data_IF_626679167072
#
_entry.id   IF_626679167072
#
_cell.length_a   1.000
_cell.length_b   1.000
_cell.length_c   1.000
_cell.angle_alpha   90.00
_cell.angle_beta   90.00
_cell.angle_gamma   90.00
#
_symmetry.space_group_name_H-M   'P 1'
#
loop_
_entity.id
_entity.type
_entity.pdbx_description
1 polymer ?
#
# COMPACT_ATOMS: atom_id res chain seq x y z
N UNK A 1 -9.34 8.13 0.22
CA UNK A 1 -10.39 8.32 -1.45
C UNK A 1 -9.00 8.41 -2.25
N UNK A 2 -8.17 9.19 -2.26
CA UNK A 2 -7.79 9.88 -2.81
C UNK A 2 -6.40 8.84 -3.20
N UNK A 3 -5.84 8.29 -2.42
CA UNK A 3 -4.73 7.25 -2.92
C UNK A 3 -5.05 6.03 -3.18
N UNK A 4 -6.39 5.50 -3.32
CA UNK A 4 -6.75 4.61 -4.59
C UNK A 4 -6.92 4.92 -5.95
N UNK A 5 -7.49 6.21 -5.65
CA UNK A 5 -7.47 6.54 -7.46
C UNK A 5 -5.86 6.58 -7.94
N UNK A 6 -5.10 7.43 -7.09
CA UNK A 6 -3.47 7.64 -7.64
C UNK A 6 -2.74 6.27 -8.07
N UNK A 7 -3.34 5.20 -6.94
CA UNK A 7 -2.61 3.75 -6.73
C UNK A 7 -3.13 3.31 -8.35
N UNK A 8 -4.41 3.15 -8.55
CA UNK A 8 -4.82 2.65 -9.89
C UNK A 8 -4.70 3.61 -11.27
N UNK A 9 -4.45 4.43 -11.28
CA UNK A 9 -3.66 5.47 -12.18
C UNK A 9 -2.48 5.14 -12.54
N UNK A 10 -1.08 5.56 -11.33
CA UNK A 10 -0.13 5.18 -11.64
C UNK A 10 -0.27 3.71 -11.92
N UNK A 11 -0.76 2.16 -11.68
CA UNK A 11 -0.38 1.15 -12.09
C UNK A 11 -0.96 0.31 -13.49
N UNK A 12 -2.21 1.59 -13.99
CA UNK A 12 -2.54 1.77 -15.11
C UNK A 12 -1.25 2.06 -16.32
N UNK A 13 -0.86 3.27 -15.88
CA UNK A 13 0.57 3.82 -16.37
C UNK A 13 1.60 2.70 -16.51
N UNK A 14 1.79 2.52 -15.79
CA UNK A 14 3.37 1.40 -15.42
C UNK A 14 2.92 0.77 -16.53
N UNK A 15 1.38 -0.06 -16.21
CA UNK A 15 1.24 -1.55 -17.08
C UNK A 15 1.22 -1.28 -18.58
N UNK A 16 0.89 0.01 -19.08
CA UNK A 16 0.58 0.54 -20.15
C UNK A 16 1.42 1.35 -20.84
N UNK A 17 2.26 1.86 -20.60
CA UNK A 17 3.80 2.73 -20.65
C UNK A 17 4.60 2.05 -21.47
N UNK A 18 4.34 2.37 -22.96
CA UNK A 18 5.44 1.76 -24.82
C UNK A 18 6.75 2.23 -23.63
N UNK A 19 6.95 3.30 -23.16
CA UNK A 19 8.55 3.62 -23.09
C UNK A 19 9.03 3.43 -21.40
N UNK A 20 10.18 2.71 -21.64
CA UNK A 20 10.74 2.15 -20.50
C UNK A 20 11.02 3.24 -19.46
N UNK A 21 11.48 4.84 -19.54
CA UNK A 21 11.68 5.73 -18.62
C UNK A 21 10.57 5.99 -17.93
N UNK A 22 9.50 6.01 -18.78
CA UNK A 22 7.96 6.48 -17.80
C UNK A 22 7.46 5.74 -17.13
N UNK A 23 7.43 4.85 -17.37
CA UNK A 23 7.28 3.11 -16.79
C UNK A 23 8.11 2.81 -15.61
N UNK A 24 9.31 3.31 -15.50
CA UNK A 24 9.75 3.51 -14.20
C UNK A 24 9.45 4.53 -13.53
N UNK A 25 9.74 5.74 -14.20
CA UNK A 25 9.19 6.89 -13.23
C UNK A 25 7.73 6.29 -12.25
N UNK A 26 6.40 5.87 -13.24
CA UNK A 26 5.62 5.33 -12.49
C UNK A 26 5.93 4.15 -11.30
N UNK A 27 6.62 3.73 -11.41
CA UNK A 27 6.98 2.08 -10.41
C UNK A 27 7.37 3.27 -9.22
N UNK A 28 8.33 4.15 -9.64
CA UNK A 28 8.84 5.05 -8.41
C UNK A 28 8.20 5.66 -7.60
N UNK A 29 6.78 6.52 -8.55
CA UNK A 29 5.76 7.10 -7.79
C UNK A 29 4.78 6.03 -7.52
N UNK A 30 4.61 5.22 -7.71
CA UNK A 30 3.65 4.08 -7.11
C UNK A 30 4.69 3.18 -5.60
N UNK A 31 5.67 3.07 -5.86
CA UNK A 31 6.57 3.41 -4.44
C UNK A 31 6.33 3.83 -3.62
N UNK A 32 6.32 5.30 -3.68
CA UNK A 32 5.95 6.37 -2.77
C UNK A 32 4.83 6.12 -2.18
N UNK A 33 3.83 6.21 -3.25
CA UNK A 33 2.17 5.87 -2.30
C UNK A 33 2.07 4.25 -1.65
N UNK A 34 2.97 3.32 -2.02
CA UNK A 34 2.75 2.22 -0.87
C UNK A 34 3.41 2.25 0.19
N UNK A 35 4.57 3.19 0.24
CA UNK A 35 5.26 3.45 1.56
C UNK A 35 4.40 4.15 2.40
N UNK A 36 3.79 5.49 1.87
CA UNK A 36 3.05 6.10 2.95
C UNK A 36 1.75 5.30 3.19
N UNK A 37 1.20 4.42 2.24
CA UNK A 37 -0.14 3.67 2.21
C UNK A 37 -0.03 2.84 4.02
N UNK A 38 1.93 2.18 3.71
CA UNK A 38 2.14 1.14 4.56
C UNK A 38 2.14 2.04 6.11
N UNK A 39 2.82 3.18 6.17
CA UNK A 39 3.27 4.03 7.39
C UNK A 39 2.01 4.53 8.10
N UNK A 40 0.65 4.84 7.32
CA UNK A 40 -0.34 4.72 7.56
C UNK A 40 -0.93 4.23 8.28
N UNK A 41 -1.32 2.93 7.52
CA UNK A 41 -1.95 1.34 8.04
C UNK A 41 -1.06 1.13 9.48
N UNK A 42 -0.02 1.22 9.63
CA UNK A 42 0.56 1.05 10.99
C UNK A 42 0.28 1.94 11.96
N UNK A 43 -0.33 3.30 11.93
CA UNK A 43 -0.55 4.03 12.75
C UNK A 43 -1.96 3.66 13.01
N UNK A 44 -2.94 3.26 12.37
CA UNK A 44 -4.25 2.10 11.86
C UNK A 44 -4.05 1.51 13.15
N UNK A 45 -3.53 0.50 13.47
CA UNK A 45 -2.70 -0.61 14.27
C UNK A 45 -3.57 -0.01 15.61
N UNK A 46 -3.28 1.13 16.07
CA UNK A 46 -3.27 1.44 16.77
C UNK A 46 -4.26 1.45 18.38
N UNK A 47 -3.69 1.25 19.73
CA UNK A 47 -4.86 0.48 20.80
C UNK A 47 -6.22 1.21 20.71
N UNK A 48 -6.33 2.10 19.72
CA UNK A 48 -8.08 2.98 19.66
C UNK A 48 -8.55 1.77 18.89
N UNK A 49 -8.14 1.57 17.39
CA UNK A 49 -8.77 0.74 16.36
C UNK A 49 -9.41 -0.55 17.30
N UNK A 50 -7.99 -1.01 17.80
CA UNK A 50 -8.51 -2.44 18.45
C UNK A 50 -9.48 -1.99 19.34
N UNK A 51 -9.63 -1.38 20.20
CA UNK A 51 -10.53 -1.09 21.46
C UNK A 51 -12.18 -1.11 20.81
N UNK A 52 -12.01 -0.87 19.50
CA UNK A 52 -13.53 -0.26 18.77
C UNK A 52 -13.67 -1.61 17.91
N UNK A 53 -12.83 -2.44 17.62
CA UNK A 53 -13.20 -3.71 16.28
C UNK A 53 -13.54 -4.22 17.91
N UNK A 54 -12.91 -4.50 18.92
CA UNK A 54 -13.60 -5.35 20.42
C UNK A 54 -14.73 -5.09 20.63
N UNK A 55 -15.07 -3.81 20.55
CA UNK A 55 -16.71 -3.50 21.29
C UNK A 55 -17.29 -3.59 19.72
N UNK A 56 -17.54 -3.29 19.13
CA UNK A 56 -18.56 -2.81 17.83
C UNK A 56 -18.30 -4.19 16.73
N UNK A 57 -17.34 -4.92 16.45
CA UNK A 57 -17.40 -6.00 15.64
C UNK A 57 -18.09 -7.50 16.29
N UNK A 58 -19.00 -7.76 15.31
CA UNK A 58 -18.78 -9.34 15.80
C UNK A 58 -17.46 -10.28 15.54
N UNK A 59 -17.30 -11.20 16.02
CA UNK A 59 -16.84 -12.84 15.79
C UNK A 59 -16.18 -12.58 14.47
N UNK A 60 -17.17 -12.43 13.59
CA UNK A 60 -16.81 -12.59 11.89
C UNK A 60 -15.83 -11.58 11.62
N UNK A 61 -16.38 -9.95 11.40
CA UNK A 61 -15.65 -9.30 11.32
C UNK A 61 -14.66 -9.13 12.37
N UNK A 62 -14.18 -9.54 13.40
CA UNK A 62 -13.05 -9.58 13.80
C UNK A 62 -12.00 -10.93 13.64
N UNK A 63 -12.06 -11.42 13.01
CA UNK A 63 -11.60 -12.56 12.19
C UNK A 63 -10.98 -12.12 11.04
N UNK A 64 -12.31 -11.52 10.19
CA UNK A 64 -11.72 -11.05 8.79
C UNK A 64 -10.75 -9.86 8.83
N UNK A 65 -10.97 -8.95 9.93
CA UNK A 65 -9.78 -8.11 10.34
C UNK A 65 -8.15 -8.40 10.53
N UNK A 66 -8.36 -9.19 11.65
CA UNK A 66 -7.56 -9.83 11.84
C UNK A 66 -6.64 -10.57 11.07
N UNK A 67 -7.25 -11.35 9.83
CA UNK A 67 -6.36 -12.11 8.96
C UNK A 67 -6.38 -11.22 7.92
N UNK A 68 -6.50 -10.28 7.17
CA UNK A 68 -5.98 -9.47 6.33
C UNK A 68 -5.13 -8.26 6.84
N UNK A 69 -5.18 -8.04 8.12
CA UNK A 69 -4.12 -7.67 8.61
C UNK A 69 -2.48 -8.29 8.98
N UNK A 70 -2.82 -9.36 9.30
CA UNK A 70 -1.82 -10.36 9.13
C UNK A 70 -1.07 -10.55 7.59
N UNK A 71 -1.76 -10.76 7.20
CA UNK A 71 -1.23 -10.84 5.05
C UNK A 71 -0.73 -9.75 4.75
N UNK A 72 -1.34 -8.43 5.40
CA UNK A 72 -0.79 -7.08 4.80
C UNK A 72 0.64 -7.47 5.50
N UNK A 73 1.00 -7.63 6.68
CA UNK A 73 2.13 -7.74 7.55
C UNK A 73 3.05 -8.80 6.53
N UNK A 74 2.65 -9.87 6.64
CA UNK A 74 3.68 -10.88 5.59
C UNK A 74 4.34 -10.38 4.66
N UNK A 75 3.24 -9.73 3.87
CA UNK A 75 3.50 -8.87 2.53
C UNK A 75 4.61 -7.82 2.60
N UNK A 76 4.43 -6.98 3.79
CA UNK A 76 4.84 -5.47 4.00
C UNK A 76 6.01 -6.18 4.46
N UNK A 77 6.34 -7.37 5.34
CA UNK A 77 7.86 -7.26 5.41
C UNK A 77 8.76 -8.27 4.43
N UNK A 78 7.96 -8.63 3.56
CA UNK A 78 8.70 -9.47 2.64
C UNK A 78 8.86 -8.03 1.79
N UNK A 79 8.30 -7.20 1.32
CA UNK A 79 8.86 -6.39 0.11
C UNK A 79 9.02 -4.77 0.84
N UNK A 80 9.27 -4.65 2.14
CA UNK A 80 9.48 -2.98 2.92
C UNK A 80 10.96 -2.62 2.82
N UNK A 81 11.68 -3.15 2.20
CA UNK A 81 13.20 -3.14 2.09
C UNK A 81 13.67 -2.46 0.72
N UNK A 82 12.69 -3.25 -0.38
CA UNK A 82 12.86 -3.09 -1.68
C UNK A 82 11.99 -1.83 -1.67
N UNK A 83 10.75 -1.31 -1.12
CA UNK A 83 10.07 -0.15 -1.53
C UNK A 83 11.05 1.24 -1.26
N UNK A 84 11.25 0.57 0.21
CA UNK A 84 12.19 1.84 0.84
C UNK A 84 13.54 2.04 0.20
N UNK A 85 13.63 1.12 -1.07
CA UNK A 85 15.20 1.25 -1.42
C UNK A 85 14.89 2.15 -3.01
N UNK A 86 13.68 1.98 -3.57
CA UNK A 86 13.23 2.51 -4.35
C UNK A 86 13.06 3.92 -4.23
N UNK A 87 12.25 4.36 -3.13
CA UNK A 87 11.99 5.28 -2.63
C UNK A 87 12.82 6.30 -2.16
N UNK A 88 13.78 5.60 -1.37
CA UNK A 88 15.21 6.53 -0.77
C UNK A 88 15.79 6.98 -2.20
N UNK A 89 15.99 5.80 -3.00
CA UNK A 89 17.47 5.60 -3.93
C UNK A 89 16.83 6.09 -5.17
N UNK A 90 15.35 6.50 -5.66
CA UNK A 90 15.34 6.93 -6.65
C UNK A 90 14.32 7.77 -6.22
N UNK A 91 13.36 8.50 -5.57
CA UNK A 91 12.38 9.33 -5.04
C UNK A 91 13.47 10.80 -4.23
N UNK A 92 14.00 10.41 -3.83
CA UNK A 92 14.15 11.33 -2.86
C UNK A 92 16.03 12.21 -3.20
N UNK A 93 16.35 11.67 -4.49
CA UNK A 93 17.87 12.48 -4.27
C UNK A 93 17.61 13.03 -6.29
N UNK A 94 17.68 14.43 -5.74
CA UNK A 94 17.86 14.61 -6.85
C UNK A 94 19.16 15.28 -7.13
N UNK A 95 20.18 15.03 -6.66
CA UNK A 95 21.61 15.31 -6.83
C UNK A 95 22.10 13.64 -6.81
N UNK A 96 21.61 12.78 -7.70
CA UNK A 96 22.09 11.45 -7.83
C UNK A 96 23.25 11.56 -9.29
N UNK A 97 24.09 11.24 -9.65
CA UNK A 97 24.29 10.79 -10.84
C UNK A 97 23.51 9.84 -11.50
N UNK A 98 23.73 10.65 -12.97
CA UNK A 98 22.68 9.71 -13.75
C UNK A 98 22.96 8.25 -13.88
N UNK A 99 24.35 8.19 -14.03
CA UNK A 99 24.26 6.82 -14.58
C UNK A 99 23.85 5.53 -13.57
N UNK A 100 23.82 6.46 -12.03
CA UNK A 100 23.60 5.34 -10.44
C UNK A 100 22.10 5.42 -10.52
N UNK A 101 21.45 6.03 -11.45
CA UNK A 101 20.21 6.51 -11.42
C UNK A 101 19.42 5.29 -11.68
N UNK A 102 20.39 5.58 -13.45
CA UNK A 102 19.72 4.48 -14.26
C UNK A 102 19.97 3.24 -14.14
N UNK A 103 21.05 2.71 -13.16
CA UNK A 103 21.50 1.49 -12.88
C UNK A 103 20.38 1.06 -11.99
N UNK A 104 20.31 1.88 -10.95
CA UNK A 104 19.13 1.24 -9.45
C UNK A 104 17.22 1.03 -10.84
N UNK A 105 17.40 2.10 -11.12
CA UNK A 105 16.17 1.97 -12.22
C UNK A 105 16.04 0.57 -13.13
N UNK A 106 16.91 0.13 -13.53
CA UNK A 106 17.33 -1.11 -14.39
C UNK A 106 17.42 -2.17 -13.75
N UNK A 107 17.39 -2.54 -12.72
CA UNK A 107 17.32 -3.67 -10.93
C UNK A 107 16.18 -3.95 -11.24
N UNK A 108 15.04 -2.77 -10.95
CA UNK A 108 13.62 -3.17 -10.98
C UNK A 108 12.87 -4.30 -11.57
N UNK A 109 12.68 -5.03 -10.63
CA UNK A 109 11.61 -5.95 -11.39
C UNK A 109 9.69 -5.59 -11.39
N UNK A 110 9.56 -4.95 -12.67
CA UNK A 110 9.25 -4.14 -13.18
C UNK A 110 7.35 -5.12 -12.94
N UNK A 111 7.16 -6.28 -13.41
CA UNK A 111 6.16 -7.18 -13.09
C UNK A 111 5.91 -7.68 -11.72
N UNK A 112 7.05 -8.07 -10.88
CA UNK A 112 7.32 -8.57 -9.87
C UNK A 112 6.61 -7.02 -8.72
N UNK A 113 7.57 -6.11 -8.90
CA UNK A 113 6.60 -4.46 -8.22
C UNK A 113 4.77 -4.79 -8.39
N UNK A 114 4.61 -4.90 -9.55
CA UNK A 114 3.12 -4.33 -9.48
C UNK A 114 2.31 -5.73 -9.52
N UNK A 115 2.61 -7.24 -9.34
CA UNK A 115 1.87 -7.88 -8.87
C UNK A 115 1.87 -7.94 -7.30
N UNK A 116 2.72 -7.27 -6.39
CA UNK A 116 2.83 -7.06 -5.41
C UNK A 116 2.06 -5.98 -4.86
N UNK A 117 2.30 -4.70 -5.15
CA UNK A 117 1.38 -3.56 -5.59
C UNK A 117 -0.11 -4.18 -5.52
N UNK A 118 -0.53 -4.92 -6.78
CA UNK A 118 -1.81 -4.82 -6.61
C UNK A 118 -2.33 -6.12 -5.56
N UNK A 119 -1.92 -6.95 -4.81
CA UNK A 119 -2.19 -7.72 -4.05
C UNK A 119 -2.10 -7.05 -2.60
N UNK A 120 -1.35 -6.27 -2.51
CA UNK A 120 -1.20 -4.89 -1.36
C UNK A 120 -2.38 -4.03 -1.25
N UNK A 121 -2.88 -3.71 -2.43
CA UNK A 121 -4.26 -3.00 -2.54
C UNK A 121 -5.60 -3.63 -2.24
N UNK A 122 -5.22 -4.94 -2.82
CA UNK A 122 -6.86 -5.75 -2.49
C UNK A 122 -6.75 -5.58 -1.30
N UNK A 123 -5.74 -6.26 -0.15
CA UNK A 123 -5.89 -6.22 1.07
C UNK A 123 -6.81 -4.60 1.73
N UNK A 124 -5.77 -3.69 1.43
CA UNK A 124 -6.24 -2.22 2.01
C UNK A 124 -7.52 -2.40 1.57
N UNK A 125 -8.36 -2.59 0.46
CA UNK A 125 -9.58 -2.23 -0.37
C UNK A 125 -10.16 -3.31 0.78
N UNK A 126 -10.51 -4.30 1.19
CA UNK A 126 -11.26 -5.30 2.13
C UNK A 126 -10.50 -4.73 4.00
N UNK A 127 -9.87 -3.91 4.15
CA UNK A 127 -9.94 -3.23 5.45
C UNK A 127 -10.56 -1.83 5.74
N UNK A 128 -10.65 -1.19 3.86
CA UNK A 128 -11.22 -0.26 3.85
C UNK A 128 -13.00 -0.88 4.08
N UNK A 129 -13.43 -1.76 3.32
CA UNK A 129 -14.76 -2.39 3.48
C UNK A 129 -15.43 -2.90 4.82
N UNK A 130 -14.15 -3.22 5.90
CA UNK A 130 -14.46 -3.34 7.15
C UNK A 130 -14.84 -2.41 7.72
N UNK A 131 -13.48 -1.59 7.35
CA UNK A 131 -13.73 -0.12 8.33
C UNK A 131 -15.27 0.22 8.41
N UNK A 132 -16.04 0.56 6.68
CA UNK A 132 -17.25 0.93 6.81
C UNK A 132 -18.12 0.15 7.37
N UNK A 133 -18.33 -1.54 7.35
CA UNK A 133 -19.33 -2.25 8.11
C UNK A 133 -18.88 -2.30 9.67
N UNK A 134 -17.83 -1.54 10.06
CA UNK A 134 -17.46 -0.98 11.52
C UNK A 134 -18.30 -0.01 12.36
N UNK A 135 -18.03 1.07 11.12
CA UNK A 135 -18.72 2.45 11.72
C UNK A 135 -20.02 2.45 11.21
N UNK A 136 -20.64 1.93 10.30
CA UNK A 136 -22.43 1.20 10.21
C UNK A 136 -22.70 0.64 11.35
N UNK A 137 -22.37 -0.40 12.28
CA UNK A 137 -22.25 -0.57 13.48
C UNK A 137 -22.50 0.63 14.89
N UNK A 138 -21.04 1.05 14.36
CA UNK A 138 -20.94 2.45 15.50
C UNK A 138 -21.76 3.36 15.35
N UNK A 139 -22.87 3.33 14.69
CA UNK A 139 -23.66 4.44 14.00
C UNK A 139 -24.76 3.79 14.78
N UNK A 140 -24.99 2.77 14.25
CA UNK A 140 -26.25 1.85 14.51
C UNK A 140 -26.76 1.63 16.32
N UNK A 141 -25.53 1.54 16.56
CA UNK A 141 -25.68 1.23 18.22
C UNK A 141 -25.37 2.82 19.26
N UNK A 142 -25.45 3.85 18.00
CA UNK A 142 -25.50 5.42 19.15
C UNK A 142 -26.97 5.67 18.93
N UNK A 143 -27.83 4.71 18.37
CA UNK A 143 -29.49 5.79 18.49
C UNK A 143 -30.19 4.36 18.85
#
# INVERSE_FOLDING_TARGET
MSNIIEFLTLSYSVIYSKNVYLRKNYIRYLAIVLFESMEDLEKLRGEKYKLIIEEYADEELKNNIKDTMRQIRILTKKHKDEIRLIRNKIGAHKELNIDIYEKYLNEIDDIGFITFASVYMSYISNISAYTLLLYDKIVKNSF
#
